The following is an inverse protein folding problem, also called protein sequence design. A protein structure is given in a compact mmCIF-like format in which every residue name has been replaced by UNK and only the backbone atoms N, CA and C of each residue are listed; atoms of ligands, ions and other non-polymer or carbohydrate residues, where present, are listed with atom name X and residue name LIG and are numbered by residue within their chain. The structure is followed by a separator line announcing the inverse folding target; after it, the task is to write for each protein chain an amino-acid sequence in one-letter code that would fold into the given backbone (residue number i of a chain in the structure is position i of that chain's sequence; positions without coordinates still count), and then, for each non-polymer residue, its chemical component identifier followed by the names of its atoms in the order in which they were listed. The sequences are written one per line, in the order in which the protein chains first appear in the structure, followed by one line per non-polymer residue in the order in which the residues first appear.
data_IF_790634217301
#
_entry.id   IF_790634217301
#
_cell.length_a   1.000
_cell.length_b   1.000
_cell.length_c   1.000
_cell.angle_alpha   90.00
_cell.angle_beta   90.00
_cell.angle_gamma   90.00
#
_symmetry.space_group_name_H-M   'P 1'
#
loop_
_entity.id
_entity.type
_entity.pdbx_description
1 polymer ?
#
# COMPACT_ATOMS: atom_id res chain seq x y z
N UNK A 1 2.35 5.48 -44.17
CA UNK A 1 2.75 4.95 -42.58
C UNK A 1 2.56 5.57 -41.51
N UNK A 2 1.53 5.41 -40.60
CA UNK A 2 2.12 6.46 -39.42
C UNK A 2 3.28 5.60 -38.67
N UNK A 3 4.15 6.64 -38.32
CA UNK A 3 4.93 6.49 -37.25
C UNK A 3 4.40 5.80 -35.78
N UNK A 4 5.15 4.82 -35.42
CA UNK A 4 5.34 4.41 -34.10
C UNK A 4 5.19 5.14 -32.78
N UNK A 5 3.87 5.27 -32.51
CA UNK A 5 4.21 6.46 -30.48
C UNK A 5 4.70 5.22 -29.97
N UNK A 6 6.08 5.57 -29.83
CA UNK A 6 6.74 4.91 -28.72
C UNK A 6 6.41 5.68 -27.48
N UNK A 7 6.04 4.59 -26.31
CA UNK A 7 5.32 5.39 -25.02
C UNK A 7 7.19 5.37 -24.52
N UNK A 8 7.40 6.38 -23.54
CA UNK A 8 8.44 6.62 -23.18
C UNK A 8 9.15 5.75 -21.95
N UNK A 9 10.15 5.46 -22.04
CA UNK A 9 10.77 4.33 -21.03
C UNK A 9 10.48 4.69 -19.60
N UNK A 10 10.53 3.44 -18.93
CA UNK A 10 10.17 4.14 -17.31
C UNK A 10 11.06 4.93 -16.62
N UNK A 11 12.57 5.13 -17.36
CA UNK A 11 13.55 6.05 -16.59
C UNK A 11 13.23 7.55 -16.96
N UNK A 12 12.59 7.45 -18.31
CA UNK A 12 12.02 8.61 -18.80
C UNK A 12 10.77 9.32 -18.19
N UNK A 13 9.73 8.37 -17.78
CA UNK A 13 8.70 8.96 -17.08
C UNK A 13 8.98 9.24 -15.15
N UNK A 14 10.27 8.11 -14.98
CA UNK A 14 10.98 8.82 -13.56
C UNK A 14 11.47 10.44 -13.69
N UNK A 15 12.04 10.75 -14.50
CA UNK A 15 12.90 11.81 -15.29
C UNK A 15 12.22 12.84 -15.03
N UNK A 16 10.61 12.57 -15.48
CA UNK A 16 10.11 13.52 -15.71
C UNK A 16 8.88 14.05 -15.36
N UNK A 17 8.65 12.88 -14.12
CA UNK A 17 7.93 13.16 -12.42
C UNK A 17 9.08 13.89 -11.97
N UNK A 18 10.44 13.27 -12.02
CA UNK A 18 11.25 14.45 -10.61
C UNK A 18 11.48 15.55 -11.28
N UNK A 19 11.60 15.84 -12.28
CA UNK A 19 11.58 17.46 -13.17
C UNK A 19 10.67 17.70 -12.50
N UNK A 20 9.02 17.58 -12.94
CA UNK A 20 8.04 18.30 -12.91
C UNK A 20 8.24 18.43 -10.81
N UNK A 21 8.18 17.48 -10.14
CA UNK A 21 8.62 17.84 -9.01
C UNK A 21 9.23 18.99 -8.46
N UNK A 22 10.39 18.89 -8.96
CA UNK A 22 11.27 20.34 -8.91
C UNK A 22 11.57 21.58 -9.35
N UNK A 23 10.51 21.38 -10.66
CA UNK A 23 9.80 22.29 -11.42
C UNK A 23 8.93 23.11 -10.71
N UNK A 24 8.05 22.51 -9.61
CA UNK A 24 7.02 23.01 -8.72
C UNK A 24 7.91 23.25 -7.59
N UNK A 25 8.94 22.74 -7.16
CA UNK A 25 9.72 22.97 -5.81
C UNK A 25 10.47 24.68 -5.44
N UNK A 26 10.92 25.00 -7.18
CA UNK A 26 11.90 26.20 -7.28
C UNK A 26 10.85 27.28 -6.88
N UNK A 27 10.15 27.56 -6.46
CA UNK A 27 9.53 28.76 -5.77
C UNK A 27 9.03 28.47 -4.61
N UNK A 28 9.62 28.79 -3.36
CA UNK A 28 9.37 28.43 -1.96
C UNK A 28 9.16 27.40 -1.37
N UNK A 29 8.67 26.31 -1.94
CA UNK A 29 7.97 25.32 -1.66
C UNK A 29 8.55 23.94 -1.34
N UNK A 30 9.42 23.66 -1.89
CA UNK A 30 10.42 22.41 -2.03
C UNK A 30 10.20 21.91 -0.71
N UNK A 31 11.16 22.54 0.24
CA UNK A 31 11.54 22.17 1.12
C UNK A 31 10.28 21.52 2.08
N UNK A 32 9.55 22.25 2.37
CA UNK A 32 8.16 21.75 2.89
C UNK A 32 7.56 20.24 2.34
N UNK A 33 7.14 20.34 1.12
CA UNK A 33 6.66 18.76 0.37
C UNK A 33 7.65 17.81 0.81
N UNK A 34 9.04 18.34 0.73
CA UNK A 34 9.65 16.91 0.82
C UNK A 34 9.58 16.48 2.59
N UNK A 35 9.30 17.47 3.39
CA UNK A 35 9.56 17.16 4.42
C UNK A 35 7.97 16.51 5.07
N UNK A 36 6.85 16.98 4.62
CA UNK A 36 5.65 16.45 4.60
C UNK A 36 5.39 14.80 4.34
N UNK A 37 6.26 14.31 3.03
CA UNK A 37 6.15 12.77 2.84
C UNK A 37 6.93 12.16 3.33
N UNK A 38 8.07 12.84 4.17
CA UNK A 38 9.24 12.25 5.20
C UNK A 38 8.06 11.77 6.24
N UNK A 39 7.41 12.75 7.13
CA UNK A 39 6.54 12.98 8.16
C UNK A 39 5.38 11.81 7.91
N UNK A 40 4.30 11.66 6.69
CA UNK A 40 3.70 11.00 6.46
C UNK A 40 4.00 9.48 6.46
N UNK A 41 5.48 9.36 5.60
CA UNK A 41 6.19 8.25 5.68
C UNK A 41 6.22 7.75 7.49
N UNK A 42 6.43 8.37 8.33
CA UNK A 42 6.85 7.98 9.77
C UNK A 42 5.58 7.83 10.39
N UNK A 43 4.36 8.60 10.07
CA UNK A 43 3.24 8.23 10.77
C UNK A 43 2.66 6.81 10.48
N UNK A 44 3.15 6.73 8.95
CA UNK A 44 2.49 5.45 8.61
C UNK A 44 3.15 4.15 8.75
N UNK A 45 4.68 4.55 9.51
CA UNK A 45 5.48 3.01 10.02
C UNK A 45 4.46 2.98 11.53
N UNK A 46 3.82 3.55 12.34
CA UNK A 46 3.46 3.37 13.30
C UNK A 46 2.04 2.57 13.17
N UNK A 47 1.61 2.55 12.29
CA UNK A 47 0.39 1.75 11.46
C UNK A 47 0.09 0.54 11.74
N UNK A 48 1.35 -0.60 11.74
CA UNK A 48 1.41 -1.82 11.52
C UNK A 48 1.82 -2.22 13.09
N UNK A 49 1.18 -3.62 13.20
CA UNK A 49 0.84 -3.91 14.25
C UNK A 49 1.35 -6.01 14.31
N UNK A 50 2.00 -6.17 14.35
CA UNK A 50 2.67 -7.55 14.33
C UNK A 50 1.57 -8.73 15.35
N UNK A 51 0.73 -9.54 14.68
CA UNK A 51 0.02 -10.30 15.81
C UNK A 51 1.06 -11.88 16.21
N UNK A 52 0.67 -12.06 16.62
CA UNK A 52 0.97 -13.70 17.47
C UNK A 52 0.62 -15.06 16.33
N UNK A 53 0.09 -14.39 15.37
CA UNK A 53 -0.54 -15.37 14.82
C UNK A 53 0.27 -15.63 13.30
N UNK A 54 1.97 -14.46 13.53
CA UNK A 54 2.42 -13.98 12.48
C UNK A 54 1.90 -13.07 11.09
N UNK A 55 0.58 -12.39 11.33
CA UNK A 55 -0.09 -11.74 10.55
C UNK A 55 0.37 -10.26 11.36
N UNK A 56 0.10 -9.55 10.12
CA UNK A 56 0.49 -7.89 10.57
C UNK A 56 -0.76 -6.92 10.40
N UNK A 57 -1.62 -6.58 11.72
CA UNK A 57 -2.86 -5.85 11.33
C UNK A 57 -2.27 -4.35 11.31
N UNK A 58 -2.73 -3.84 10.35
CA UNK A 58 -2.88 -2.37 10.11
C UNK A 58 -3.44 -1.27 10.08
N UNK A 59 -3.66 -0.22 10.72
CA UNK A 59 -4.68 0.32 11.88
C UNK A 59 -4.93 1.34 10.14
N UNK A 60 -6.02 1.89 9.88
CA UNK A 60 -6.51 3.15 9.31
C UNK A 60 -5.78 4.69 9.84
N UNK A 61 -5.67 3.99 11.30
CA UNK A 61 -5.40 5.80 11.92
C UNK A 61 -5.95 5.99 12.91
N UNK A 62 -6.85 6.70 12.82
CA UNK A 62 -7.79 7.39 13.70
C UNK A 62 -9.05 6.18 13.87
N UNK A 63 -9.41 5.65 12.72
CA UNK A 63 -10.30 4.57 13.03
C UNK A 63 -9.88 2.83 13.35
N UNK A 64 -10.04 2.58 14.57
CA UNK A 64 -9.76 0.96 14.89
C UNK A 64 -10.09 0.00 14.17
N UNK A 65 -9.63 -0.20 13.09
CA UNK A 65 -10.08 -0.79 12.02
C UNK A 65 -9.34 -0.83 10.90
N UNK A 66 -9.17 -1.94 10.20
CA UNK A 66 -8.39 -2.27 9.14
C UNK A 66 -9.25 -2.47 7.94
N UNK A 67 -9.21 -1.71 6.50
CA UNK A 67 -9.22 -1.30 5.59
C UNK A 67 -8.49 -2.42 4.35
N UNK A 68 -9.27 -2.69 4.03
CA UNK A 68 -8.71 -4.28 2.85
C UNK A 68 -7.58 -3.11 1.90
N UNK A 69 -8.24 -2.53 1.40
CA UNK A 69 -7.51 -0.94 0.30
C UNK A 69 -6.84 -0.40 1.37
N UNK A 70 -6.92 0.07 2.18
CA UNK A 70 -5.85 1.14 2.76
C UNK A 70 -4.77 0.31 3.22
N UNK A 71 -4.74 -0.88 4.15
CA UNK A 71 -3.78 -1.06 4.57
C UNK A 71 -2.69 -1.98 3.11
N UNK A 72 -3.46 -2.72 2.35
CA UNK A 72 -2.90 -2.57 1.03
C UNK A 72 -1.97 -1.47 0.91
N UNK A 73 -2.60 -0.07 0.41
CA UNK A 73 -1.22 0.97 0.06
C UNK A 73 -0.49 1.12 1.20
N UNK A 74 -0.88 1.27 2.30
CA UNK A 74 -0.27 1.57 3.11
C UNK A 74 1.75 0.56 3.36
N UNK A 75 0.71 -0.71 2.63
CA UNK A 75 2.15 -1.44 2.87
C UNK A 75 2.78 -1.70 1.72
N UNK A 76 2.29 -1.02 0.98
CA UNK A 76 2.95 -0.62 -0.84
C UNK A 76 3.79 0.16 -0.65
N UNK A 77 4.21 0.80 0.42
CA UNK A 77 5.66 1.55 0.75
C UNK A 77 6.66 1.13 1.08
N UNK A 78 5.97 -0.34 1.90
CA UNK A 78 6.92 -0.82 2.83
C UNK A 78 7.40 -2.29 2.02
N UNK A 79 7.66 -2.66 1.22
CA UNK A 79 7.52 -3.72 0.15
C UNK A 79 9.45 -4.29 0.60
N UNK A 80 10.56 -3.60 0.61
CA UNK A 80 11.74 -3.80 1.89
C UNK A 80 11.30 -4.56 3.07
N UNK A 81 10.42 -4.13 3.50
CA UNK A 81 10.08 -5.24 4.97
C UNK A 81 9.48 -5.86 4.51
N UNK A 82 10.00 -6.93 3.92
CA UNK A 82 9.58 -8.06 3.52
C UNK A 82 8.52 -9.44 4.60
N UNK A 83 9.19 -9.35 5.39
CA UNK A 83 7.95 -10.44 6.91
C UNK A 83 7.14 -9.32 7.50
N UNK A 84 7.08 -7.89 7.14
CA UNK A 84 6.19 -7.53 7.65
C UNK A 84 4.81 -7.25 6.73
N UNK A 85 5.72 -6.71 5.33
CA UNK A 85 4.13 -7.11 3.93
C UNK A 85 4.04 -8.35 4.01
N UNK A 86 4.72 -9.33 4.31
CA UNK A 86 4.27 -10.96 4.04
C UNK A 86 2.45 -10.91 5.01
N UNK A 87 3.27 -10.61 6.40
CA UNK A 87 2.31 -10.86 7.20
C UNK A 87 0.84 -9.80 7.08
N UNK A 88 1.15 -8.81 6.60
CA UNK A 88 -0.16 -8.15 6.00
C UNK A 88 -0.95 -8.55 4.79
N UNK A 89 -0.54 -9.58 3.91
CA UNK A 89 -0.90 -10.20 2.95
C UNK A 89 -1.29 -11.50 3.39
N UNK A 90 -0.68 -12.31 4.61
CA UNK A 90 -1.65 -13.45 5.21
C UNK A 90 -2.89 -13.10 5.96
N UNK A 91 -2.94 -12.00 6.74
CA UNK A 91 -3.86 -11.07 7.08
C UNK A 91 -4.95 -10.90 6.25
N UNK A 92 -4.79 -10.09 4.93
CA UNK A 92 -5.89 -9.84 4.52
C UNK A 92 -6.52 -11.22 3.91
N UNK A 93 -5.67 -11.99 2.85
CA UNK A 93 -6.30 -13.42 2.93
C UNK A 93 -7.07 -13.73 4.12
N UNK A 94 -6.95 -14.15 5.15
CA UNK A 94 -7.98 -14.42 6.27
C UNK A 94 -8.96 -13.74 6.38
N UNK A 95 -8.99 -12.59 6.08
CA UNK A 95 -10.17 -11.33 6.39
C UNK A 95 -11.22 -11.70 4.88
N UNK A 96 -10.45 -11.29 4.03
CA UNK A 96 -11.51 -12.06 2.65
C UNK A 96 -11.73 -13.56 2.98
N UNK A 97 -11.35 -14.57 3.46
CA UNK A 97 -12.17 -15.83 3.81
C UNK A 97 -12.85 -15.54 4.86
N UNK A 98 -13.11 -14.47 6.08
CA UNK A 98 -14.07 -14.23 6.80
C UNK A 98 -15.50 -13.95 6.16
N UNK A 99 -15.05 -13.02 5.04
CA UNK A 99 -16.07 -12.10 4.08
C UNK A 99 -15.83 -11.54 3.04
N UNK A 100 -15.93 -11.86 2.03
CA UNK A 100 -15.20 -11.16 1.08
C UNK A 100 -16.36 -10.22 0.43
N UNK A 101 -17.26 -9.58 1.51
CA UNK A 101 -18.38 -8.64 1.02
C UNK A 101 -17.68 -7.38 2.34
N UNK A 102 -17.64 -7.91 2.86
CA UNK A 102 -16.79 -6.87 4.31
C UNK A 102 -15.21 -5.99 3.48
N UNK A 103 -15.30 -4.63 3.91
CA UNK A 103 -14.00 -3.63 3.38
C UNK A 103 -13.27 -3.55 4.52
N UNK A 104 -13.79 -3.79 5.32
CA UNK A 104 -13.26 -3.49 7.10
C UNK A 104 -13.45 -4.75 8.45
N UNK A 105 -12.19 -4.75 8.77
CA UNK A 105 -12.15 -5.57 9.86
C UNK A 105 -11.35 -5.26 10.97
N UNK A 106 -12.11 -5.35 12.51
CA UNK A 106 -11.33 -5.49 13.58
C UNK A 106 -9.82 -6.14 13.85
N UNK A 107 -9.13 -6.13 14.38
CA UNK A 107 -7.80 -6.62 14.86
C UNK A 107 -8.21 -8.05 15.58
N UNK A 108 -9.28 -7.90 15.82
CA UNK A 108 -9.61 -9.43 16.69
C UNK A 108 -10.73 -10.52 15.27
N UNK A 109 -10.67 -10.42 14.12
CA UNK A 109 -11.02 -10.52 13.43
C UNK A 109 -12.49 -9.90 12.92
N UNK A 110 -13.48 -9.47 13.66
CA UNK A 110 -14.48 -9.17 13.43
C UNK A 110 -14.99 -8.42 12.36
N UNK A 111 -15.76 -8.60 11.38
CA UNK A 111 -16.28 -7.37 10.74
C UNK A 111 -16.89 -5.94 11.52
N UNK A 112 -16.06 -5.14 10.89
CA UNK A 112 -16.35 -3.56 11.25
C UNK A 112 -16.96 -2.97 10.62
N UNK A 113 -17.27 -3.24 9.46
CA UNK A 113 -17.58 -2.67 8.56
C UNK A 113 -18.18 -3.16 7.21
N UNK A 114 -19.61 -3.57 6.34
CA UNK A 114 -19.81 -4.58 5.54
C UNK A 114 -20.45 -3.42 4.16
N UNK A 115 -19.25 -2.84 3.90
CA UNK A 115 -19.83 -2.60 2.72
C UNK A 115 -18.97 -2.93 1.35
N UNK A 116 -19.83 -3.65 0.55
CA UNK A 116 -19.04 -3.99 -0.35
C UNK A 116 -18.42 -2.90 -1.60
N UNK A 117 -17.14 -3.35 -1.47
CA UNK A 117 -16.60 -2.60 -2.61
C UNK A 117 -15.40 -3.59 -3.24
N UNK A 118 -15.82 -3.17 -4.50
CA UNK A 118 -14.49 -4.25 -5.88
C UNK A 118 -14.00 -3.99 -5.61
N UNK A 119 -13.15 -3.14 -5.16
CA UNK A 119 -11.29 -2.82 -4.52
C UNK A 119 -10.99 -3.37 -3.72
N UNK A 120 -11.72 -3.91 -2.58
CA UNK A 120 -11.42 -4.48 -1.35
C UNK A 120 -10.79 -6.26 -1.76
N UNK A 121 -11.03 -6.02 -2.78
CA UNK A 121 -10.63 -7.57 -2.93
C UNK A 121 -9.63 -7.51 -4.05
N UNK A 122 -9.71 -6.19 -5.12
CA UNK A 122 -8.09 -6.07 -5.63
C UNK A 122 -7.21 -5.31 -5.22
N UNK A 123 -6.88 -4.80 -4.23
CA UNK A 123 -6.13 -4.18 -3.39
C UNK A 123 -5.18 -5.30 -2.91
N UNK A 124 -5.76 -6.19 -1.83
CA UNK A 124 -4.55 -7.39 -1.83
C UNK A 124 -4.26 -7.88 -2.57
N UNK A 125 -4.49 -8.43 -3.60
CA UNK A 125 -4.20 -9.44 -4.67
C UNK A 125 -2.72 -8.12 -6.00
N UNK A 126 -3.05 -6.74 -6.02
CA UNK A 126 -2.21 -5.91 -6.32
C UNK A 126 -1.30 -5.79 -5.31
N UNK A 127 -1.50 -5.60 -4.20
CA UNK A 127 0.04 -5.80 -2.93
C UNK A 127 0.73 -7.35 -2.96
N UNK A 128 0.14 -8.33 -3.54
CA UNK A 128 0.84 -9.71 -3.41
C UNK A 128 1.39 -9.72 -4.80
N UNK A 129 0.93 -8.96 -5.89
CA UNK A 129 1.59 -8.60 -7.40
C UNK A 129 3.06 -8.04 -6.64
N UNK A 130 2.79 -6.63 -6.00
CA UNK A 130 3.89 -5.98 -5.98
C UNK A 130 5.44 -6.55 -4.69
N UNK A 131 4.71 -7.17 -3.86
CA UNK A 131 5.58 -7.87 -3.01
C UNK A 131 6.94 -9.16 -3.88
N UNK A 132 5.83 -10.02 -4.76
CA UNK A 132 6.78 -10.71 -5.54
C UNK A 132 7.36 -10.80 -6.17
N UNK A 133 6.73 -9.40 -6.92
CA UNK A 133 8.05 -8.96 -7.91
C UNK A 133 8.95 -7.84 -7.32
N UNK A 134 8.77 -7.64 -6.21
CA UNK A 134 9.87 -6.55 -5.96
C UNK A 134 10.74 -7.49 -5.22
N UNK A 135 10.54 -8.55 -4.15
CA UNK A 135 11.59 -9.70 -3.73
C UNK A 135 11.38 -11.12 -4.19
N UNK A 136 10.91 -11.31 -5.50
CA UNK A 136 10.70 -12.58 -5.79
C UNK A 136 10.40 -13.72 -4.69
N UNK A 137 9.78 -13.51 -3.76
CA UNK A 137 9.03 -14.14 -2.73
C UNK A 137 7.87 -14.55 -2.92
N UNK A 138 7.50 -15.95 -4.14
CA UNK A 138 6.74 -16.83 -4.02
C UNK A 138 5.69 -17.60 -2.84
N UNK A 139 6.06 -17.51 -2.15
CA UNK A 139 4.93 -18.05 -0.47
C UNK A 139 4.18 -17.18 -0.17
N UNK A 140 3.51 -16.53 -1.09
CA UNK A 140 2.65 -15.64 -0.38
C UNK A 140 1.72 -15.73 -1.61
#
# INVERSE_FOLDING_TARGET
MPAAHRSPTPLMCVITSLLILIAVASKGSAANIAAIYARAGQVNAELFFRADDRTTYVSTGDIDAMWLRDSSVQAMSRLSQQALVRGVIFRQERLIAIDPYANAFHRDYQVAERKFELDSLCYPVRLAEQYVHATGDTSV
#
